data_IF_134472297869
#
_entry.id   IF_134472297869
#
_cell.length_a   1.000
_cell.length_b   1.000
_cell.length_c   1.000
_cell.angle_alpha   90.00
_cell.angle_beta   90.00
_cell.angle_gamma   90.00
#
_symmetry.space_group_name_H-M   'P 1'
#
loop_
_entity.id
_entity.type
_entity.pdbx_description
1 polymer ?
#
# COMPACT_ATOMS: atom_id res chain seq x y z
N UNK A 1 0.98 12.78 -8.97
CA UNK A 1 -0.38 13.10 -7.78
C UNK A 1 -1.05 14.35 -8.22
N UNK A 2 -2.07 14.26 -8.59
CA UNK A 2 -3.10 15.71 -8.95
C UNK A 2 -4.01 14.83 -7.90
N UNK A 3 -3.90 15.87 -6.52
CA UNK A 3 -4.73 16.31 -5.69
C UNK A 3 -5.66 16.91 -6.57
N UNK A 4 -7.14 15.98 -6.85
CA UNK A 4 -8.06 16.48 -7.30
C UNK A 4 -9.40 17.28 -5.92
N UNK A 5 -8.94 17.91 -5.35
CA UNK A 5 -9.99 18.73 -4.57
C UNK A 5 -11.11 18.38 -5.13
N UNK A 6 -12.43 17.78 -4.35
CA UNK A 6 -13.82 17.12 -4.46
C UNK A 6 -14.21 18.58 -4.42
N UNK A 7 -14.68 19.31 -4.78
CA UNK A 7 -15.18 20.44 -4.45
C UNK A 7 -16.91 19.85 -4.56
N UNK A 8 -17.35 20.06 -3.15
CA UNK A 8 -18.62 19.82 -2.41
C UNK A 8 -19.77 20.85 -2.99
N UNK A 9 -20.67 20.85 -2.88
CA UNK A 9 -21.87 22.15 -3.91
C UNK A 9 -22.24 22.61 -2.58
N UNK A 10 -22.45 24.18 -2.34
CA UNK A 10 -22.98 24.58 -0.81
C UNK A 10 -23.67 24.00 -0.57
N UNK A 11 -24.99 22.95 -1.32
CA UNK A 11 -25.86 22.47 -0.30
C UNK A 11 -25.39 21.12 0.40
N UNK A 12 -24.47 20.57 -0.13
CA UNK A 12 -24.21 19.61 0.20
C UNK A 12 -22.73 19.81 1.72
N UNK A 13 -22.15 20.88 1.80
CA UNK A 13 -21.28 21.69 2.45
C UNK A 13 -22.33 21.94 3.57
N UNK A 14 -23.45 22.33 3.59
CA UNK A 14 -24.46 22.82 4.74
C UNK A 14 -24.90 21.78 5.13
N UNK A 15 -24.93 20.50 4.56
CA UNK A 15 -25.55 19.02 4.55
C UNK A 15 -24.47 18.35 6.06
N UNK A 16 -23.25 18.41 5.10
CA UNK A 16 -21.79 18.23 6.07
C UNK A 16 -22.18 18.66 7.42
N UNK A 17 -21.73 19.92 7.54
CA UNK A 17 -21.68 20.75 8.85
C UNK A 17 -23.22 20.57 9.48
N UNK A 18 -24.17 20.38 9.23
CA UNK A 18 -25.08 19.93 9.92
C UNK A 18 -24.83 18.59 10.92
N UNK A 19 -24.59 17.22 9.84
CA UNK A 19 -24.23 16.10 10.16
C UNK A 19 -23.14 15.89 11.18
N UNK A 20 -22.47 16.63 10.54
CA UNK A 20 -21.02 16.67 11.73
C UNK A 20 -21.03 17.44 12.71
N UNK A 21 -22.07 18.54 13.22
CA UNK A 21 -22.51 18.83 14.17
C UNK A 21 -23.29 17.89 15.50
N UNK A 22 -24.26 17.26 14.50
CA UNK A 22 -25.17 16.17 15.20
C UNK A 22 -24.07 15.22 15.99
N UNK A 23 -23.37 14.06 14.65
CA UNK A 23 -22.67 13.04 14.98
C UNK A 23 -21.28 13.00 14.48
N UNK A 24 -20.96 13.89 14.56
CA UNK A 24 -18.99 13.81 14.55
C UNK A 24 -18.62 13.78 13.64
N UNK A 25 -17.14 13.73 13.03
CA UNK A 25 -16.76 14.13 11.53
C UNK A 25 -16.50 12.26 11.39
N UNK A 26 -16.87 11.84 10.01
CA UNK A 26 -16.30 10.31 9.68
C UNK A 26 -17.28 9.23 10.33
N UNK A 27 -18.69 9.50 10.94
CA UNK A 27 -19.24 8.99 11.67
C UNK A 27 -20.12 7.84 10.66
N UNK A 28 -20.33 6.50 10.96
CA UNK A 28 -20.81 5.80 10.45
C UNK A 28 -22.63 6.07 10.34
N UNK A 29 -23.42 6.22 9.44
CA UNK A 29 -24.64 6.39 9.53
C UNK A 29 -25.67 5.31 8.77
N UNK A 30 -26.96 5.17 9.43
CA UNK A 30 -28.06 4.32 8.58
C UNK A 30 -28.30 5.34 7.68
N UNK A 31 -29.50 4.65 6.60
CA UNK A 31 -29.88 5.60 5.45
C UNK A 31 -31.19 6.84 6.28
N UNK A 32 -31.78 5.77 7.26
CA UNK A 32 -32.86 6.76 8.38
C UNK A 32 -31.97 7.61 8.71
N UNK A 33 -30.83 7.25 9.25
CA UNK A 33 -30.38 8.58 10.41
C UNK A 33 -29.90 9.70 9.20
N UNK A 34 -29.28 9.30 8.00
CA UNK A 34 -29.40 10.86 6.92
C UNK A 34 -30.41 11.00 7.00
N UNK A 35 -31.87 10.49 6.95
CA UNK A 35 -32.94 10.94 6.49
C UNK A 35 -33.52 11.93 7.58
N UNK A 36 -33.56 11.44 8.77
CA UNK A 36 -33.46 12.54 10.02
C UNK A 36 -32.82 13.76 10.37
N UNK A 37 -31.60 13.38 9.78
CA UNK A 37 -30.63 14.39 9.55
C UNK A 37 -31.08 15.84 8.34
N UNK A 38 -31.63 14.98 7.42
CA UNK A 38 -31.97 15.98 6.37
C UNK A 38 -33.41 16.83 6.41
N UNK A 39 -34.41 15.88 7.43
CA UNK A 39 -35.64 16.45 7.81
C UNK A 39 -35.06 17.91 9.15
N UNK A 40 -34.14 17.40 9.72
CA UNK A 40 -33.63 18.10 10.92
C UNK A 40 -33.57 19.67 10.53
N UNK A 41 -33.02 19.88 9.38
CA UNK A 41 -32.42 20.60 8.95
C UNK A 41 -33.12 21.48 7.51
N UNK A 42 -34.51 20.90 6.90
CA UNK A 42 -35.45 21.12 6.13
C UNK A 42 -34.54 21.04 4.89
N UNK A 43 -33.47 20.21 4.78
CA UNK A 43 -33.01 19.79 3.45
C UNK A 43 -33.11 18.49 2.78
N UNK A 44 -33.14 18.03 1.57
CA UNK A 44 -33.89 17.21 0.58
C UNK A 44 -32.76 15.82 1.10
N UNK A 45 -33.13 14.57 0.66
CA UNK A 45 -32.33 13.65 1.34
C UNK A 45 -31.14 13.43 0.39
N UNK A 46 -29.65 13.10 1.11
CA UNK A 46 -28.24 13.70 0.66
C UNK A 46 -27.95 11.76 -0.46
N UNK A 47 -29.02 12.06 -2.04
CA UNK A 47 -28.48 10.62 -2.16
C UNK A 47 -27.21 10.84 -3.01
N UNK A 48 -26.18 12.02 -3.01
CA UNK A 48 -25.03 11.76 -3.56
C UNK A 48 -24.06 11.39 -2.32
N UNK A 49 -24.56 10.92 -1.43
CA UNK A 49 -23.47 10.07 -0.01
C UNK A 49 -24.04 8.43 -0.43
N UNK A 50 -25.24 8.14 -0.83
CA UNK A 50 -26.00 7.13 -1.06
C UNK A 50 -25.40 5.98 -2.65
N UNK A 51 -25.16 6.91 -3.47
CA UNK A 51 -24.53 6.57 -4.81
C UNK A 51 -23.79 6.58 -5.06
N UNK A 52 -22.87 5.13 -5.18
CA UNK A 52 -21.37 5.01 -5.12
C UNK A 52 -21.12 5.01 -6.66
N UNK A 53 -22.01 5.51 -7.56
CA UNK A 53 -21.24 5.51 -8.63
C UNK A 53 -20.27 6.86 -9.04
N UNK A 54 -20.77 8.11 -7.67
CA UNK A 54 -20.59 9.26 -7.90
C UNK A 54 -19.22 9.73 -6.71
N UNK A 55 -19.59 9.14 -5.93
CA UNK A 55 -18.66 8.87 -4.69
C UNK A 55 -17.09 7.81 -4.60
N UNK A 56 -17.57 6.46 -5.12
CA UNK A 56 -16.59 5.59 -5.37
C UNK A 56 -17.16 5.20 -3.80
N UNK A 57 -16.07 3.75 -4.10
CA UNK A 57 -16.70 3.05 -2.55
C UNK A 57 -16.44 3.65 -1.22
N UNK A 58 -15.91 4.91 -1.01
CA UNK A 58 -15.60 5.39 0.22
C UNK A 58 -16.68 5.76 1.18
N UNK A 59 -17.83 6.19 0.53
CA UNK A 59 -19.10 6.25 1.77
C UNK A 59 -20.06 5.12 2.36
N UNK A 60 -19.49 4.03 1.33
CA UNK A 60 -20.27 2.98 1.99
C UNK A 60 -19.70 1.88 2.17
N UNK A 61 -20.27 1.61 3.57
CA UNK A 61 -19.26 0.90 4.77
C UNK A 61 -20.26 -0.20 4.67
N UNK A 62 -21.28 -0.26 4.46
CA UNK A 62 -21.79 -1.86 4.58
C UNK A 62 -23.52 -1.70 3.39
N UNK A 63 -24.70 -2.63 4.00
CA UNK A 63 -25.76 -2.96 3.43
C UNK A 63 -26.49 -1.63 4.34
N UNK A 64 -27.02 -0.47 3.81
CA UNK A 64 -27.57 0.39 4.42
C UNK A 64 -26.53 1.40 5.79
N UNK A 65 -25.11 1.50 5.70
CA UNK A 65 -24.32 1.91 6.50
C UNK A 65 -23.65 2.92 5.42
N UNK A 66 -23.12 4.31 5.96
CA UNK A 66 -23.16 5.51 5.09
C UNK A 66 -21.86 6.23 5.98
N UNK A 67 -20.51 5.85 5.53
CA UNK A 67 -19.70 6.92 6.38
C UNK A 67 -19.55 8.27 6.18
N UNK A 68 -20.22 9.42 6.46
CA UNK A 68 -19.93 10.64 6.40
C UNK A 68 -18.44 11.38 5.97
N UNK A 69 -18.61 12.12 5.08
CA UNK A 69 -17.08 12.64 4.43
C UNK A 69 -16.12 13.52 5.53
N UNK A 70 -15.08 13.88 5.68
CA UNK A 70 -14.67 15.37 6.51
C UNK A 70 -14.53 15.80 5.28
N UNK A 71 -15.04 17.15 5.74
CA UNK A 71 -14.90 18.59 5.54
C UNK A 71 -14.09 19.32 3.68
N UNK A 72 -13.11 18.65 4.93
CA UNK A 72 -11.25 19.26 4.11
C UNK A 72 -10.95 17.89 2.89
N UNK A 73 -11.37 17.68 2.64
CA UNK A 73 -10.99 16.22 1.74
C UNK A 73 -10.15 15.41 2.50
N UNK A 74 -9.83 15.12 3.42
CA UNK A 74 -8.87 14.28 4.08
C UNK A 74 -9.25 13.09 4.03
N UNK A 75 -9.21 11.48 3.55
CA UNK A 75 -9.15 10.32 3.52
C UNK A 75 -9.16 10.13 5.07
N UNK A 76 -10.34 9.84 5.13
CA UNK A 76 -10.63 9.56 6.80
C UNK A 76 -9.82 8.13 6.94
N UNK A 77 -9.42 8.71 8.33
CA UNK A 77 -8.49 7.41 9.05
C UNK A 77 -9.26 5.81 9.02
N UNK A 78 -8.55 4.65 8.77
CA UNK A 78 -8.98 3.57 8.97
C UNK A 78 -9.68 3.27 10.40
N UNK A 79 -10.64 2.70 10.60
CA UNK A 79 -11.12 1.84 12.28
C UNK A 79 -10.03 1.64 12.96
N UNK A 80 -9.98 1.69 13.48
CA UNK A 80 -9.28 0.75 15.18
C UNK A 80 -9.99 1.11 15.94
N UNK A 81 -10.77 0.90 16.86
CA UNK A 81 -11.26 0.91 18.21
C UNK A 81 -12.57 1.81 19.13
N UNK A 82 -13.45 1.54 18.51
CA UNK A 82 -14.38 1.51 19.37
C UNK A 82 -14.88 1.23 20.26
N UNK A 83 -14.19 1.09 21.59
CA UNK A 83 -15.08 -0.01 22.67
C UNK A 83 -15.04 1.53 24.03
N UNK A 84 -16.49 1.72 24.33
CA UNK A 84 -16.95 2.53 25.43
C UNK A 84 -16.31 2.67 26.66
N UNK A 85 -15.95 3.54 27.53
CA UNK A 85 -16.45 4.01 28.50
C UNK A 85 -16.36 5.27 29.19
N UNK A 86 -17.33 6.19 29.38
CA UNK A 86 -17.46 7.49 30.42
C UNK A 86 -16.08 8.35 30.62
N UNK A 87 -16.09 9.47 31.65
CA UNK A 87 -15.12 10.53 31.51
C UNK A 87 -14.55 10.37 32.96
N UNK A 88 -13.43 10.99 33.10
CA UNK A 88 -12.90 11.56 34.07
C UNK A 88 -11.81 12.23 33.45
N UNK A 89 -11.47 13.40 34.31
CA UNK A 89 -10.78 14.57 34.42
C UNK A 89 -9.45 14.25 35.39
N UNK A 90 -8.46 14.82 34.50
CA UNK A 90 -6.99 15.52 35.02
C UNK A 90 -5.95 15.34 34.34
N UNK A 91 -4.96 16.83 34.34
CA UNK A 91 -3.81 17.67 34.09
C UNK A 91 -2.82 15.91 34.04
N UNK A 92 -1.81 16.75 33.09
CA UNK A 92 -0.04 16.58 33.56
C UNK A 92 0.57 16.52 32.21
N UNK A 93 0.82 17.63 31.19
CA UNK A 93 2.51 18.01 31.82
C UNK A 93 3.39 16.25 31.27
N UNK A 94 3.76 16.42 30.19
CA UNK A 94 5.17 17.08 30.04
C UNK A 94 6.05 16.33 28.53
N UNK A 95 7.07 17.44 28.13
CA UNK A 95 8.50 17.06 27.46
C UNK A 95 8.68 16.16 25.91
N UNK A 96 8.59 17.32 24.88
CA UNK A 96 9.51 17.34 24.21
C UNK A 96 10.92 16.11 24.36
N UNK A 97 10.77 15.05 23.56
CA UNK A 97 12.03 14.33 23.54
C UNK A 97 11.73 13.97 22.69
N UNK A 98 12.84 14.16 21.47
CA UNK A 98 13.94 13.97 20.24
C UNK A 98 14.52 12.61 20.85
N UNK A 99 14.07 11.46 20.25
CA UNK A 99 15.14 10.60 19.95
C UNK A 99 15.38 9.90 18.65
N UNK A 100 16.10 9.86 18.10
CA UNK A 100 16.69 8.78 17.13
C UNK A 100 17.08 8.12 17.60
N UNK A 101 16.68 6.83 17.10
CA UNK A 101 17.07 5.27 16.83
C UNK A 101 16.12 4.99 15.85
N UNK A 102 16.75 4.82 14.86
CA UNK A 102 16.56 4.04 13.65
C UNK A 102 17.30 2.86 13.89
N UNK A 103 16.98 1.88 14.91
CA UNK A 103 17.31 0.49 15.17
C UNK A 103 16.47 -0.62 14.15
N UNK A 104 17.07 -0.97 13.11
CA UNK A 104 17.10 -1.89 12.76
C UNK A 104 15.81 -3.54 12.66
N UNK A 105 14.72 -3.12 13.04
CA UNK A 105 13.83 -3.48 12.48
C UNK A 105 14.19 -4.62 11.37
N UNK A 106 14.83 -5.44 10.81
CA UNK A 106 14.49 -6.23 9.54
C UNK A 106 12.90 -6.83 9.52
N UNK A 107 12.16 -5.67 8.48
CA UNK A 107 10.72 -5.68 8.34
C UNK A 107 10.51 -6.08 7.11
N UNK A 108 10.45 -7.78 6.91
CA UNK A 108 9.89 -8.69 5.47
C UNK A 108 8.44 -7.99 4.54
N UNK A 109 7.95 -7.16 5.81
CA UNK A 109 6.81 -6.44 5.28
C UNK A 109 6.80 -5.59 4.52
N UNK A 110 8.27 -4.66 4.35
CA UNK A 110 7.95 -3.53 3.69
C UNK A 110 8.03 -3.62 2.05
N UNK A 111 8.20 -4.98 1.66
CA UNK A 111 7.82 -5.22 -0.27
C UNK A 111 6.87 -5.50 -0.16
N UNK A 112 5.82 -6.03 0.50
CA UNK A 112 4.59 -6.21 0.02
C UNK A 112 3.46 -5.53 0.35
N UNK A 113 3.59 -4.59 -0.52
CA UNK A 113 1.88 -3.81 -0.64
C UNK A 113 1.73 -4.19 -1.77
N UNK A 114 0.64 -4.98 -1.93
CA UNK A 114 -0.16 -5.46 -2.99
C UNK A 114 -0.89 -4.92 -4.00
N UNK A 115 -0.80 -3.13 -4.13
CA UNK A 115 -1.86 -2.29 -4.57
C UNK A 115 -1.10 -1.84 -6.06
N UNK A 116 0.40 -1.57 -5.63
CA UNK A 116 1.25 -1.82 -7.03
C UNK A 116 3.07 -1.85 -6.93
N UNK A 117 3.12 -2.88 -7.20
CA UNK A 117 4.74 -3.23 -7.55
C UNK A 117 5.27 -2.62 -8.79
N UNK A 118 5.23 -1.44 -9.09
CA UNK A 118 5.17 -0.71 -10.31
C UNK A 118 6.47 -0.15 -9.67
N UNK A 119 8.10 0.23 -9.95
CA UNK A 119 8.54 1.00 -9.05
C UNK A 119 8.31 2.37 -9.71
N UNK A 120 8.85 3.89 -8.74
CA UNK A 120 8.29 5.06 -9.04
C UNK A 120 9.78 5.50 -10.51
N UNK A 121 9.40 5.95 -11.50
CA UNK A 121 10.43 6.59 -12.36
C UNK A 121 11.01 7.88 -11.96
N UNK A 122 12.66 7.75 -12.02
CA UNK A 122 13.24 9.01 -11.09
C UNK A 122 13.42 9.95 -12.49
N UNK A 123 12.97 10.84 -12.78
CA UNK A 123 13.53 11.83 -13.65
C UNK A 123 14.80 12.33 -13.44
N UNK A 124 16.22 12.08 -12.92
CA UNK A 124 17.35 12.26 -12.83
C UNK A 124 18.36 10.86 -13.16
N UNK A 125 17.87 10.16 -13.23
CA UNK A 125 17.71 8.38 -13.48
C UNK A 125 18.83 8.75 -15.36
N UNK A 126 20.03 8.64 -15.03
CA UNK A 126 20.69 8.45 -16.73
C UNK A 126 21.10 7.26 -17.10
N UNK A 127 21.02 6.75 -17.62
CA UNK A 127 20.83 5.52 -18.76
C UNK A 127 22.53 5.53 -19.24
N UNK A 128 23.05 4.03 -18.26
CA UNK A 128 24.04 3.79 -18.87
C UNK A 128 24.45 2.64 -18.92
N UNK A 129 26.08 1.90 -19.56
CA UNK A 129 26.17 0.75 -19.79
C UNK A 129 25.16 -0.40 -20.62
N UNK A 130 24.58 -1.34 -20.09
CA UNK A 130 23.60 -1.94 -20.85
C UNK A 130 21.96 -1.77 -20.33
N UNK A 131 21.60 -0.54 -20.38
CA UNK A 131 20.26 -0.66 -19.83
C UNK A 131 19.38 -0.67 -21.49
N UNK A 132 19.62 -0.32 -22.44
CA UNK A 132 18.77 -0.58 -23.63
C UNK A 132 18.72 -1.95 -23.86
N UNK A 133 19.39 -2.95 -23.15
CA UNK A 133 19.55 -4.31 -24.06
C UNK A 133 18.50 -4.95 -22.89
N UNK A 134 18.63 -4.71 -21.48
CA UNK A 134 17.82 -5.02 -20.42
C UNK A 134 16.36 -4.55 -20.88
N UNK A 135 16.49 -3.21 -21.45
CA UNK A 135 14.78 -3.11 -21.71
C UNK A 135 14.35 -3.63 -22.63
N UNK A 136 14.85 -4.14 -23.73
CA UNK A 136 14.73 -5.21 -24.65
C UNK A 136 14.27 -6.56 -24.46
N UNK A 137 14.98 -6.95 -23.26
CA UNK A 137 14.93 -8.09 -22.97
C UNK A 137 13.74 -7.73 -22.17
N UNK A 138 13.14 -7.32 -21.47
CA UNK A 138 12.09 -7.31 -20.45
C UNK A 138 10.92 -7.08 -21.49
N UNK A 139 10.94 -6.47 -22.65
CA UNK A 139 9.89 -5.95 -23.58
C UNK A 139 9.55 -7.45 -24.57
N UNK A 140 10.51 -8.01 -24.58
CA UNK A 140 10.34 -9.49 -25.51
C UNK A 140 9.49 -10.00 -24.65
N UNK A 141 9.06 -10.02 -23.63
CA UNK A 141 7.91 -10.91 -23.15
C UNK A 141 8.64 -11.98 -22.97
N UNK A 142 10.28 -13.26 -23.61
CA UNK A 142 9.90 -14.15 -23.30
C UNK A 142 10.96 -13.81 -21.96
N UNK A 143 11.29 -15.76 -21.37
CA UNK A 143 11.61 -15.58 -20.23
C UNK A 143 13.26 -15.77 -20.89
N UNK A 144 14.30 -14.80 -19.83
CA UNK A 144 15.55 -14.55 -20.94
C UNK A 144 16.37 -14.19 -19.43
N UNK A 145 16.67 -15.42 -18.45
CA UNK A 145 17.43 -14.61 -17.29
C UNK A 145 18.70 -14.17 -17.87
N UNK A 146 18.73 -12.70 -16.86
CA UNK A 146 20.23 -12.16 -17.04
C UNK A 146 20.72 -12.19 -15.94
N UNK A 147 22.23 -11.93 -16.03
CA UNK A 147 22.93 -11.89 -15.08
C UNK A 147 23.56 -10.55 -14.66
N UNK A 148 23.20 -9.98 -13.90
CA UNK A 148 24.45 -8.65 -13.97
C UNK A 148 25.17 -8.18 -13.31
N UNK A 149 26.84 -7.91 -13.99
CA UNK A 149 28.11 -7.89 -13.41
C UNK A 149 28.74 -6.37 -13.25
N UNK A 150 29.55 -6.19 -12.23
CA UNK A 150 30.18 -5.41 -12.10
C UNK A 150 30.63 -5.19 -10.79
N UNK A 151 31.55 -4.01 -10.69
CA UNK A 151 31.78 -3.63 -9.40
C UNK A 151 30.19 -2.69 -8.52
N UNK A 152 30.72 -2.68 -6.98
CA UNK A 152 29.62 -2.30 -6.40
C UNK A 152 29.53 -0.30 -6.37
N UNK A 153 28.25 -0.37 -6.20
CA UNK A 153 28.42 1.36 -6.42
C UNK A 153 28.10 1.97 -7.71
N UNK A 154 28.17 1.09 -9.28
CA UNK A 154 27.41 1.64 -10.32
C UNK A 154 26.65 1.94 -10.54
N UNK A 155 25.61 1.35 -9.71
CA UNK A 155 23.90 1.82 -10.18
C UNK A 155 23.41 0.44 -10.56
N UNK A 156 23.52 -0.79 -10.35
CA UNK A 156 22.57 -1.91 -11.63
C UNK A 156 21.59 -2.37 -10.70
N UNK A 157 21.36 -1.87 -9.40
CA UNK A 157 20.07 -2.26 -9.03
C UNK A 157 19.41 -1.52 -9.07
N UNK A 158 19.56 -0.28 -9.14
CA UNK A 158 19.00 0.76 -10.05
C UNK A 158 18.92 1.13 -11.07
N UNK A 159 19.59 0.26 -11.98
CA UNK A 159 19.17 0.30 -13.46
C UNK A 159 18.16 -0.51 -13.76
N UNK A 160 18.22 -1.42 -13.00
CA UNK A 160 16.76 -2.44 -13.27
C UNK A 160 15.61 -2.13 -13.05
N UNK A 161 15.77 -1.64 -11.74
CA UNK A 161 14.50 -1.03 -11.35
C UNK A 161 13.77 0.03 -12.31
N UNK A 162 14.60 1.46 -12.56
CA UNK A 162 14.33 2.15 -13.63
C UNK A 162 13.91 1.93 -15.37
N UNK A 163 14.53 0.26 -15.40
CA UNK A 163 14.06 -0.45 -16.22
C UNK A 163 12.98 -0.66 -16.13
N UNK A 164 12.13 -1.76 -15.39
CA UNK A 164 11.25 -1.80 -15.00
C UNK A 164 9.59 -0.60 -14.64
N UNK A 165 10.38 0.68 -13.94
CA UNK A 165 9.30 1.79 -13.98
C UNK A 165 9.50 2.20 -15.52
N UNK A 166 10.16 2.52 -16.45
CA UNK A 166 9.88 2.94 -17.51
C UNK A 166 9.24 2.16 -18.52
N UNK A 167 8.71 0.63 -18.06
CA UNK A 167 8.40 0.17 -18.76
C UNK A 167 6.61 -0.41 -18.15
N UNK A 168 6.54 0.08 -16.97
CA UNK A 168 5.43 -0.31 -16.31
C UNK A 168 5.52 -1.37 -15.84
N UNK A 169 6.39 -2.23 -15.79
CA UNK A 169 6.04 -3.67 -14.95
C UNK A 169 6.38 -3.72 -13.61
N UNK A 170 6.10 -4.90 -13.04
CA UNK A 170 5.93 -5.15 -11.85
C UNK A 170 7.27 -5.40 -11.33
N UNK A 171 7.86 -5.53 -10.52
CA UNK A 171 9.34 -5.40 -9.87
C UNK A 171 9.40 -5.86 -8.00
N UNK A 172 10.02 -6.99 -8.38
CA UNK A 172 9.78 -7.71 -6.83
C UNK A 172 11.66 -7.88 -6.83
N UNK A 173 12.32 -6.95 -5.62
CA UNK A 173 13.62 -7.03 -5.31
C UNK A 173 13.74 -7.72 -4.24
N UNK A 174 14.32 -9.05 -4.09
CA UNK A 174 15.07 -9.66 -3.34
C UNK A 174 16.67 -9.48 -2.73
N UNK A 175 16.91 -9.02 -1.95
CA UNK A 175 18.42 -9.16 -1.61
C UNK A 175 18.67 -10.67 -0.54
N UNK A 176 19.58 -11.25 -1.29
CA UNK A 176 20.60 -12.55 -1.21
C UNK A 176 21.27 -12.65 0.20
N UNK A 177 21.38 -13.19 1.21
CA UNK A 177 21.86 -12.61 2.30
C UNK A 177 22.34 -14.27 2.69
N UNK A 178 24.21 -14.28 3.41
CA UNK A 178 24.20 -15.91 3.73
C UNK A 178 23.49 -16.71 4.77
N UNK A 179 22.59 -15.76 5.48
CA UNK A 179 21.61 -16.57 5.72
C UNK A 179 19.71 -16.60 5.55
N UNK A 180 19.81 -16.69 4.06
CA UNK A 180 18.74 -16.57 3.19
C UNK A 180 18.78 -18.10 3.42
N UNK A 181 17.57 -18.63 3.42
CA UNK A 181 16.96 -19.93 2.99
C UNK A 181 16.22 -20.23 1.86
N UNK A 182 16.22 -21.38 1.15
CA UNK A 182 15.38 -21.60 0.35
C UNK A 182 13.20 -21.24 0.75
N UNK A 183 13.68 -21.77 1.97
CA UNK A 183 12.06 -21.46 2.16
C UNK A 183 11.67 -19.91 2.15
N UNK A 184 12.48 -19.14 2.75
CA UNK A 184 12.43 -17.72 2.58
C UNK A 184 12.32 -17.14 0.82
N UNK A 185 12.48 -17.83 -0.15
CA UNK A 185 12.50 -17.55 -1.23
C UNK A 185 11.01 -18.50 -2.03
N UNK A 186 10.94 -20.02 -1.85
CA UNK A 186 9.93 -20.02 -2.37
C UNK A 186 8.54 -19.97 -1.72
N UNK A 187 8.67 -19.85 -0.02
CA UNK A 187 7.95 -19.91 0.84
C UNK A 187 7.80 -20.99 2.16
N UNK A 188 7.16 -20.79 3.18
CA UNK A 188 7.36 -21.45 4.15
C UNK A 188 5.39 -21.70 4.91
N UNK A 189 5.42 -22.33 5.17
CA UNK A 189 4.45 -23.07 6.54
C UNK A 189 4.34 -21.89 7.75
N UNK A 190 3.90 -21.53 7.59
CA UNK A 190 3.55 -20.61 8.97
C UNK A 190 1.93 -21.19 10.05
N UNK A 191 2.28 -21.07 10.84
CA UNK A 191 1.75 -21.16 11.94
C UNK A 191 0.40 -19.73 12.63
N UNK A 192 -1.03 -19.78 11.96
CA UNK A 192 -1.29 -19.03 12.07
C UNK A 192 -2.45 -18.96 12.93
N UNK A 193 -3.42 -18.27 13.82
CA UNK A 193 -4.06 -18.88 14.85
C UNK A 193 -3.99 -20.17 15.27
N UNK A 194 -2.78 -21.39 15.10
CA UNK A 194 -2.93 -22.28 15.67
C UNK A 194 -3.35 -23.37 14.15
N UNK A 195 -3.47 -22.75 12.79
CA UNK A 195 -3.48 -23.69 11.72
C UNK A 195 -1.88 -23.19 10.77
N UNK A 196 -1.85 -24.21 10.08
CA UNK A 196 -0.53 -24.38 9.61
C UNK A 196 -0.95 -23.77 8.29
N UNK A 197 -0.44 -22.76 7.55
CA UNK A 197 -0.99 -22.17 6.61
C UNK A 197 -0.12 -22.07 5.85
N UNK A 198 0.08 -21.98 4.37
CA UNK A 198 0.88 -21.87 3.13
C UNK A 198 1.30 -20.78 3.18
N UNK A 199 2.20 -19.78 3.13
CA UNK A 199 3.05 -18.55 2.57
C UNK A 199 3.83 -18.89 1.27
N UNK A 200 3.26 -17.85 0.32
CA UNK A 200 4.12 -18.03 -0.77
C UNK A 200 5.61 -16.91 -0.49
N UNK A 201 6.26 -17.67 -1.06
CA UNK A 201 7.98 -16.41 -1.26
C UNK A 201 7.62 -15.64 -2.20
N UNK A 202 8.38 -14.78 -2.11
CA UNK A 202 8.71 -13.37 -3.67
C UNK A 202 8.84 -14.26 -4.67
N UNK A 203 9.83 -15.26 -4.55
CA UNK A 203 9.89 -15.89 -6.19
C UNK A 203 8.58 -16.65 -6.51
N UNK A 204 7.96 -17.25 -6.05
CA UNK A 204 6.24 -17.63 -6.04
C UNK A 204 5.58 -16.61 -6.32
N UNK A 205 5.17 -15.62 -5.77
CA UNK A 205 4.66 -14.43 -6.07
C UNK A 205 4.68 -13.59 -6.95
N UNK A 206 6.69 -13.48 -7.45
CA UNK A 206 6.78 -13.11 -8.56
C UNK A 206 6.30 -13.76 -9.96
N UNK A 207 6.31 -15.54 -9.78
CA UNK A 207 5.59 -16.08 -10.98
C UNK A 207 4.41 -15.85 -11.36
N UNK A 208 3.41 -16.40 -10.12
CA UNK A 208 2.16 -15.81 -10.27
C UNK A 208 1.64 -14.43 -10.83
N UNK A 209 2.25 -13.42 -10.88
CA UNK A 209 1.94 -12.13 -10.73
C UNK A 209 2.51 -11.81 -12.72
N UNK A 210 3.60 -12.45 -13.00
CA UNK A 210 4.67 -12.55 -14.27
C UNK A 210 5.51 -10.51 -13.84
N UNK A 211 5.97 -10.86 -12.42
CA UNK A 211 6.47 -9.65 -12.36
C UNK A 211 7.96 -9.73 -12.98
N UNK A 212 9.01 -8.71 -12.73
CA UNK A 212 10.26 -8.48 -12.71
C UNK A 212 11.17 -9.40 -11.53
N UNK A 213 11.79 -10.26 -11.04
CA UNK A 213 11.89 -10.80 -10.14
C UNK A 213 13.46 -10.21 -9.86
N UNK A 214 14.31 -9.38 -9.40
CA UNK A 214 15.53 -9.59 -9.41
C UNK A 214 16.15 -9.76 -7.74
N UNK A 215 16.65 -11.03 -7.99
CA UNK A 215 17.76 -12.01 -6.85
C UNK A 215 19.10 -10.54 -6.62
N UNK A 216 19.10 -9.75 -5.73
CA UNK A 216 20.27 -8.87 -5.74
C UNK A 216 21.39 -9.58 -4.66
N UNK A 217 22.66 -9.22 -4.87
CA UNK A 217 23.78 -9.73 -4.21
C UNK A 217 23.49 -11.58 -4.04
N UNK A 218 23.09 -12.37 -5.27
CA UNK A 218 23.41 -13.70 -5.69
C UNK A 218 24.41 -14.27 -5.11
N UNK A 219 25.44 -13.76 -5.19
CA UNK A 219 26.75 -14.52 -5.00
C UNK A 219 27.26 -14.57 -3.47
N UNK A 220 26.50 -14.39 -2.41
CA UNK A 220 26.54 -14.06 -1.06
C UNK A 220 25.69 -15.97 -0.89
N UNK A 221 24.38 -16.13 -1.52
CA UNK A 221 23.51 -17.24 -1.54
C UNK A 221 24.05 -18.80 -1.10
N UNK A 222 23.79 -19.27 -0.16
CA UNK A 222 24.13 -20.73 0.31
C UNK A 222 24.27 -21.37 -0.89
N UNK A 223 24.77 -22.84 -1.02
CA UNK A 223 25.00 -23.80 -2.60
C UNK A 223 23.64 -23.92 -2.59
N UNK A 224 22.79 -24.56 -1.33
CA UNK A 224 21.20 -25.26 -1.05
C UNK A 224 20.23 -24.07 -2.02
N UNK A 225 20.77 -22.99 -2.15
CA UNK A 225 19.65 -21.42 -3.01
C UNK A 225 20.00 -22.00 -4.10
N UNK A 226 21.31 -22.35 -4.50
CA UNK A 226 22.05 -22.19 -6.09
C UNK A 226 21.89 -23.35 -6.62
N UNK A 227 21.52 -24.64 -5.71
CA UNK A 227 20.92 -25.93 -6.59
C UNK A 227 19.92 -26.10 -6.13
N UNK A 228 19.01 -25.21 -6.17
CA UNK A 228 17.32 -25.84 -6.42
C UNK A 228 16.83 -26.13 -7.55
N UNK A 229 17.16 -27.91 -7.95
CA UNK A 229 16.65 -28.83 -8.74
C UNK A 229 15.09 -28.74 -8.84
N UNK A 230 14.60 -28.73 -9.41
CA UNK A 230 13.05 -29.30 -10.37
C UNK A 230 12.71 -30.38 -9.42
#
# INVERSE_FOLDING_TARGET
MRESEMEYTVKQESYLKAAIATHGEGAVLSSEALAEVAEANEMGYPFWITDSRRMGSFTKVGKDSYRLPAINGGEGASVADVVVSTPVVDKATEVVVESKNKESAFDMSTYFNPAELIPAKDPLFVAHGHFYDLIKVLKSGKFYPVFETGESGTGKTYMTEQACAKLKREFIRVNITVETDEDDLLGHYALIDGNTVWQDGPVVIAMERGAVLLLDEIDLASNKVMCLQP
#
